data_IF_647935647223
#
_entry.id   IF_647935647223
#
_cell.length_a   1.000
_cell.length_b   1.000
_cell.length_c   1.000
_cell.angle_alpha   90.00
_cell.angle_beta   90.00
_cell.angle_gamma   90.00
#
_symmetry.space_group_name_H-M   'P 1'
#
loop_
_entity.id
_entity.type
_entity.pdbx_description
1 polymer ?
#
# COMPACT_ATOMS: atom_id res chain seq x y z
N UNK A 1 -9.24 -50.71 1.58
CA UNK A 1 -8.61 -49.45 1.56
C UNK A 1 -8.54 -48.99 0.41
N UNK A 2 -8.72 -48.00 0.34
CA UNK A 2 -8.66 -46.66 -0.35
C UNK A 2 -7.10 -46.60 -1.40
N UNK A 3 -6.66 -46.15 -2.54
CA UNK A 3 -6.19 -45.94 -2.83
C UNK A 3 -5.46 -44.87 -2.61
N UNK A 4 -4.14 -44.23 -2.39
CA UNK A 4 -3.53 -42.51 -2.44
C UNK A 4 -4.61 -41.87 -3.33
N UNK A 5 -4.82 -42.18 -4.30
CA UNK A 5 -5.69 -41.19 -5.54
C UNK A 5 -6.80 -41.16 -5.30
N UNK A 6 -7.59 -42.34 -4.73
CA UNK A 6 -9.09 -41.83 -4.29
C UNK A 6 -9.25 -41.62 -3.29
N UNK A 7 -8.24 -41.14 -2.22
CA UNK A 7 -8.43 -40.61 -0.99
C UNK A 7 -7.83 -39.02 -1.09
N UNK A 8 -7.26 -38.77 -2.05
CA UNK A 8 -6.66 -37.34 -2.69
C UNK A 8 -8.00 -36.81 -3.88
N UNK A 9 -8.67 -37.88 -4.62
CA UNK A 9 -9.22 -37.37 -5.73
C UNK A 9 -10.95 -36.89 -4.63
N UNK A 10 -11.60 -37.63 -3.74
CA UNK A 10 -12.52 -37.49 -2.99
C UNK A 10 -11.99 -35.96 -1.85
N UNK A 11 -10.89 -35.74 -1.58
CA UNK A 11 -10.47 -35.06 -0.54
C UNK A 11 -11.08 -33.33 -1.37
N UNK A 12 -9.85 -33.83 -2.49
CA UNK A 12 -9.95 -32.55 -3.86
C UNK A 12 -11.62 -32.33 -4.17
N UNK A 13 -12.46 -33.05 -3.86
CA UNK A 13 -13.93 -32.56 -4.58
C UNK A 13 -14.71 -32.00 -3.44
N UNK A 14 -14.25 -31.29 -2.04
CA UNK A 14 -14.65 -30.93 -0.99
C UNK A 14 -14.12 -29.88 -1.18
N UNK A 15 -13.40 -29.41 -1.90
CA UNK A 15 -12.57 -27.86 -1.49
C UNK A 15 -12.41 -27.30 -2.63
N UNK A 16 -13.78 -26.17 -2.30
CA UNK A 16 -14.45 -25.50 -3.59
C UNK A 16 -13.51 -24.39 -4.05
N UNK A 17 -12.23 -23.61 -3.19
CA UNK A 17 -11.43 -22.82 -3.75
C UNK A 17 -10.16 -23.54 -4.87
N UNK A 18 -10.68 -23.50 -6.44
CA UNK A 18 -9.70 -24.10 -7.00
C UNK A 18 -8.44 -23.93 -6.93
N UNK A 19 -8.10 -22.81 -6.45
CA UNK A 19 -6.38 -21.93 -6.01
C UNK A 19 -6.22 -23.04 -5.09
N UNK A 20 -6.82 -23.06 -3.65
CA UNK A 20 -6.10 -23.59 -2.65
C UNK A 20 -5.76 -25.21 -2.89
N UNK A 21 -7.54 -25.69 -3.92
CA UNK A 21 -7.21 -27.25 -3.65
C UNK A 21 -6.04 -27.67 -4.83
N UNK A 22 -5.39 -27.16 -5.32
CA UNK A 22 -3.76 -27.58 -5.77
C UNK A 22 -3.05 -27.69 -4.47
N UNK A 23 -2.92 -26.91 -4.51
CA UNK A 23 -1.34 -26.66 -3.35
C UNK A 23 -2.09 -27.56 -1.87
N UNK A 24 -3.19 -27.90 -1.71
CA UNK A 24 -3.83 -28.85 -0.49
C UNK A 24 -3.78 -29.92 -0.92
N UNK A 25 -3.68 -30.42 -2.12
CA UNK A 25 -3.72 -31.85 -2.69
C UNK A 25 -1.87 -32.12 -2.33
N UNK A 26 -1.18 -31.29 -3.32
CA UNK A 26 -0.02 -31.25 -3.02
C UNK A 26 0.75 -31.04 -2.08
N UNK A 27 0.18 -30.56 -0.97
CA UNK A 27 0.61 -30.65 0.52
C UNK A 27 -0.02 -31.95 1.48
N UNK A 28 -0.88 -32.95 1.05
CA UNK A 28 -1.29 -33.76 1.28
C UNK A 28 -0.72 -34.85 1.29
N UNK A 29 0.04 -34.56 -0.46
CA UNK A 29 0.66 -35.65 -1.40
C UNK A 29 1.61 -36.20 -0.55
N UNK A 30 2.29 -34.85 -0.25
CA UNK A 30 3.95 -34.79 0.99
C UNK A 30 3.84 -35.10 1.78
N UNK A 31 2.87 -34.69 2.16
CA UNK A 31 2.63 -35.53 3.58
C UNK A 31 2.64 -37.00 4.38
N UNK A 32 1.45 -37.60 3.02
CA UNK A 32 1.42 -39.28 3.03
C UNK A 32 2.76 -39.73 2.40
N UNK A 33 3.34 -39.01 1.76
CA UNK A 33 4.95 -39.80 1.28
C UNK A 33 5.41 -39.68 2.20
N UNK A 34 5.90 -38.51 3.32
CA UNK A 34 6.67 -38.96 4.17
C UNK A 34 6.22 -39.37 5.58
N UNK A 35 5.37 -39.50 5.82
CA UNK A 35 4.74 -40.59 6.39
C UNK A 35 4.84 -42.20 6.34
N UNK A 36 5.19 -42.84 4.68
CA UNK A 36 5.02 -43.65 4.47
C UNK A 36 6.80 -43.92 4.34
N UNK A 37 7.67 -42.90 3.94
CA UNK A 37 8.64 -43.18 4.56
C UNK A 37 9.63 -43.35 6.18
N UNK A 38 8.51 -42.98 6.95
CA UNK A 38 8.91 -43.15 8.38
C UNK A 38 8.45 -44.71 8.71
N UNK A 39 7.41 -45.09 8.05
CA UNK A 39 6.96 -46.72 8.07
C UNK A 39 7.81 -47.52 7.79
N UNK A 40 8.00 -47.25 6.09
CA UNK A 40 9.56 -48.12 5.69
C UNK A 40 10.46 -48.07 6.35
N UNK A 41 11.00 -46.96 7.28
CA UNK A 41 12.27 -46.88 8.07
C UNK A 41 12.05 -48.07 9.37
N UNK A 42 10.76 -47.90 9.90
CA UNK A 42 10.02 -48.73 11.29
C UNK A 42 9.88 -50.44 10.44
N UNK A 43 10.67 -50.33 9.23
CA UNK A 43 10.60 -51.75 8.84
C UNK A 43 8.99 -52.81 7.75
N UNK A 44 8.09 -51.57 7.43
CA UNK A 44 7.07 -51.98 7.07
C UNK A 44 7.54 -52.30 4.93
N UNK A 45 6.49 -52.95 4.76
CA UNK A 45 6.55 -52.91 3.19
C UNK A 45 6.33 -51.55 2.51
N UNK A 46 6.54 -51.31 1.21
CA UNK A 46 6.52 -50.23 0.70
C UNK A 46 5.06 -49.93 0.82
N UNK A 47 4.33 -51.02 0.38
CA UNK A 47 2.99 -50.86 0.19
C UNK A 47 1.67 -50.94 1.05
N UNK A 48 2.35 -51.62 2.19
CA UNK A 48 1.61 -51.81 3.31
C UNK A 48 1.71 -49.98 4.58
N UNK A 49 2.65 -49.51 4.25
CA UNK A 49 3.47 -48.36 4.98
C UNK A 49 2.48 -46.91 3.64
N UNK A 50 2.45 -47.25 2.84
CA UNK A 50 1.48 -46.55 2.05
C UNK A 50 -0.11 -46.46 2.47
N UNK A 51 -0.42 -47.80 2.44
CA UNK A 51 -2.08 -47.87 2.88
C UNK A 51 -2.19 -47.23 4.07
N UNK A 52 -1.05 -47.44 5.28
CA UNK A 52 -1.26 -47.20 6.52
C UNK A 52 -1.19 -45.97 7.06
N UNK A 53 -0.10 -44.91 5.97
CA UNK A 53 -0.19 -43.45 5.94
C UNK A 53 -1.43 -43.19 5.38
N UNK A 54 -1.82 -43.64 4.62
CA UNK A 54 -3.50 -43.08 3.81
C UNK A 54 -4.61 -43.45 4.82
N UNK A 55 -4.71 -44.56 5.48
CA UNK A 55 -5.43 -45.07 6.93
C UNK A 55 -5.26 -43.57 8.22
N UNK A 56 -4.27 -43.44 8.44
CA UNK A 56 -4.19 -42.43 9.73
C UNK A 56 -4.27 -40.86 9.19
N UNK A 57 -4.52 -40.84 7.95
CA UNK A 57 -5.25 -39.92 7.33
C UNK A 57 -6.40 -39.50 7.46
N UNK A 58 -7.48 -40.58 8.10
CA UNK A 58 -8.98 -40.32 8.59
C UNK A 58 -9.57 -40.21 7.22
N UNK A 59 -11.00 -40.10 7.82
CA UNK A 59 -11.88 -40.11 6.20
C UNK A 59 -11.30 -38.34 5.53
N UNK A 60 -11.36 -38.90 3.88
CA UNK A 60 -10.76 -38.08 3.01
C UNK A 60 -12.41 -36.80 2.92
N UNK A 61 -13.54 -37.02 2.93
CA UNK A 61 -14.83 -36.39 3.21
C UNK A 61 -14.39 -35.33 4.11
N UNK A 62 -14.21 -36.03 5.72
CA UNK A 62 -14.27 -34.71 6.90
C UNK A 62 -12.63 -33.71 6.92
N UNK A 63 -12.14 -34.80 6.27
CA UNK A 63 -10.54 -33.78 5.86
C UNK A 63 -10.79 -32.57 4.94
N UNK A 64 -11.55 -32.86 4.04
CA UNK A 64 -11.69 -32.19 2.65
C UNK A 64 -12.79 -30.90 3.26
N UNK A 65 -13.23 -31.04 4.07
CA UNK A 65 -14.57 -30.23 4.30
C UNK A 65 -13.91 -29.25 5.51
N UNK A 66 -13.10 -29.42 6.21
CA UNK A 66 -12.16 -29.18 7.63
C UNK A 66 -11.38 -28.10 6.16
N UNK A 67 -10.34 -28.61 5.37
CA UNK A 67 -9.25 -27.87 4.47
C UNK A 67 -10.07 -27.00 3.56
N UNK A 68 -11.43 -26.76 3.34
CA UNK A 68 -11.98 -26.38 2.49
C UNK A 68 -12.32 -24.92 3.73
N UNK A 69 -13.08 -25.01 4.90
CA UNK A 69 -13.41 -24.22 5.47
C UNK A 69 -12.28 -23.32 6.38
N UNK A 70 -10.88 -23.83 6.41
CA UNK A 70 -9.64 -23.04 6.40
C UNK A 70 -9.23 -22.25 5.32
N UNK A 71 -9.36 -22.82 4.20
CA UNK A 71 -8.71 -22.20 2.70
C UNK A 71 -9.91 -21.34 1.95
N UNK A 72 -11.11 -20.84 2.60
CA UNK A 72 -12.14 -20.39 1.68
C UNK A 72 -11.37 -18.67 2.13
N UNK A 73 -11.87 -18.14 0.83
CA UNK A 73 -11.31 -16.76 0.87
C UNK A 73 -12.17 -16.21 1.55
N UNK A 74 -12.19 -15.22 2.76
CA UNK A 74 -13.32 -14.48 3.23
C UNK A 74 -12.84 -13.02 2.91
N UNK A 75 -14.48 -12.19 3.01
CA UNK A 75 -14.91 -11.03 2.52
C UNK A 75 -14.26 -10.56 3.66
N UNK A 76 -13.64 -9.12 4.20
CA UNK A 76 -13.11 -8.36 4.94
C UNK A 76 -14.12 -7.33 4.95
N UNK A 77 -15.40 -7.30 5.89
CA UNK A 77 -16.90 -6.54 5.60
C UNK A 77 -16.15 -5.44 6.03
N UNK A 78 -15.70 -5.80 7.68
CA UNK A 78 -15.52 -4.46 8.23
C UNK A 78 -14.50 -3.24 7.53
N UNK A 79 -13.76 -3.53 6.82
CA UNK A 79 -12.79 -2.18 5.60
C UNK A 79 -13.97 -2.41 4.70
N UNK A 80 -14.71 -2.95 3.85
CA UNK A 80 -15.45 -2.41 3.12
C UNK A 80 -16.80 -1.15 3.79
N UNK A 81 -17.22 -1.71 5.10
CA UNK A 81 -17.72 -0.68 5.84
C UNK A 81 -17.32 0.52 6.46
N UNK A 82 -15.83 0.52 6.69
CA UNK A 82 -15.49 1.39 7.17
C UNK A 82 -15.08 2.16 5.62
N UNK A 83 -14.43 2.02 4.83
CA UNK A 83 -14.06 2.92 3.51
C UNK A 83 -15.68 3.34 3.05
N UNK A 84 -16.83 2.82 2.88
CA UNK A 84 -17.93 3.50 2.77
C UNK A 84 -18.17 4.96 3.53
N UNK A 85 -18.04 4.38 4.84
CA UNK A 85 -18.19 5.77 6.23
C UNK A 85 -17.10 6.77 5.68
N UNK A 86 -15.79 6.39 5.81
CA UNK A 86 -15.05 7.48 5.15
C UNK A 86 -15.08 8.10 3.69
N UNK A 87 -15.41 7.56 3.09
CA UNK A 87 -16.44 8.03 1.64
C UNK A 87 -17.55 9.35 2.37
N UNK A 88 -18.61 8.51 3.18
CA UNK A 88 -19.30 9.28 3.35
C UNK A 88 -19.53 10.63 3.84
N UNK A 89 -18.10 10.40 5.46
CA UNK A 89 -17.99 11.16 5.97
C UNK A 89 -16.96 12.36 5.63
N UNK A 90 -16.28 12.08 4.33
CA UNK A 90 -15.76 12.57 3.56
C UNK A 90 -16.30 13.76 2.90
N UNK A 91 -17.39 13.11 1.77
CA UNK A 91 -18.11 13.90 0.83
C UNK A 91 -19.42 15.35 2.18
N UNK A 92 -19.54 14.48 3.41
CA UNK A 92 -20.52 15.22 4.21
C UNK A 92 -19.11 16.87 5.06
N UNK A 93 -18.12 16.60 5.20
CA UNK A 93 -16.82 17.41 5.22
C UNK A 93 -16.98 18.02 4.42
N UNK A 94 -17.12 17.89 2.73
CA UNK A 94 -16.73 18.86 1.66
C UNK A 94 -17.66 19.18 1.71
N UNK A 95 -19.29 19.16 1.80
CA UNK A 95 -19.93 19.65 2.01
C UNK A 95 -20.43 20.50 2.77
N UNK A 96 -20.01 20.29 4.04
CA UNK A 96 -19.80 21.41 5.49
C UNK A 96 -19.22 21.88 5.28
N UNK A 97 -17.71 22.38 4.26
CA UNK A 97 -16.66 23.42 4.15
C UNK A 97 -17.23 24.43 2.91
N UNK A 98 -18.49 23.97 2.10
CA UNK A 98 -19.30 24.73 0.98
C UNK A 98 -18.36 23.90 -0.51
N UNK A 99 -17.16 23.19 -0.53
CA UNK A 99 -16.45 22.82 -1.39
C UNK A 99 -17.30 22.26 -2.65
N UNK A 100 -18.18 21.73 -2.40
CA UNK A 100 -19.64 21.34 -3.23
C UNK A 100 -20.59 22.32 -3.77
N UNK A 101 -20.23 23.70 -3.39
CA UNK A 101 -21.42 24.38 -3.85
C UNK A 101 -20.71 25.83 -4.88
N UNK A 102 -19.39 25.20 -4.95
CA UNK A 102 -18.78 25.97 -6.23
C UNK A 102 -18.44 25.36 -7.66
N UNK A 103 -20.04 25.84 -8.12
CA UNK A 103 -20.20 25.27 -9.28
C UNK A 103 -21.53 24.53 -9.49
N UNK A 104 -22.52 24.59 -9.82
CA UNK A 104 -23.80 23.94 -9.47
C UNK A 104 -23.88 22.44 -9.54
N UNK A 105 -22.42 22.22 -10.38
CA UNK A 105 -22.56 20.38 -10.32
C UNK A 105 -21.87 19.42 -9.65
N UNK A 106 -20.91 20.80 -8.67
CA UNK A 106 -19.41 19.92 -8.18
C UNK A 106 -20.04 19.05 -7.51
N UNK A 107 -21.09 18.50 -6.59
CA UNK A 107 -21.83 17.74 -5.55
C UNK A 107 -22.05 16.13 -6.80
N UNK A 108 -22.57 16.26 -8.12
CA UNK A 108 -23.20 15.76 -8.62
C UNK A 108 -21.88 14.68 -9.30
N UNK A 109 -21.26 15.07 -9.40
CA UNK A 109 -19.71 14.88 -9.68
C UNK A 109 -19.13 14.18 -8.68
N UNK A 110 -18.87 14.56 -7.43
CA UNK A 110 -18.39 14.36 -6.38
C UNK A 110 -19.02 12.35 -6.16
N UNK A 111 -20.44 12.80 -6.23
CA UNK A 111 -21.25 11.34 -6.16
C UNK A 111 -20.77 10.65 -6.80
N UNK A 112 -20.65 11.24 -8.18
CA UNK A 112 -20.40 10.03 -9.59
C UNK A 112 -18.93 9.44 -9.29
N UNK A 113 -17.67 10.46 -8.91
CA UNK A 113 -16.37 9.69 -8.71
C UNK A 113 -16.29 8.62 -7.90
N UNK A 114 -17.56 8.90 -6.31
CA UNK A 114 -17.68 8.02 -5.38
C UNK A 114 -18.41 6.79 -5.57
N UNK A 115 -19.37 6.61 -6.37
CA UNK A 115 -19.80 5.72 -7.17
C UNK A 115 -19.45 4.81 -8.03
N UNK A 116 -18.54 5.28 -9.21
CA UNK A 116 -17.14 4.85 -9.74
C UNK A 116 -16.52 4.25 -9.31
N UNK A 117 -15.32 4.95 -7.98
CA UNK A 117 -14.69 4.19 -7.18
C UNK A 117 -15.09 3.12 -6.30
N UNK A 118 -16.26 3.53 -5.72
CA UNK A 118 -16.62 1.60 -5.21
C UNK A 118 -17.09 0.51 -5.90
N UNK A 119 -16.99 1.10 -7.17
CA UNK A 119 -17.46 -0.04 -8.36
C UNK A 119 -15.72 -0.41 -8.35
N UNK A 120 -15.10 0.28 -8.76
CA UNK A 120 -14.21 -0.05 -9.34
C UNK A 120 -12.50 -0.97 -8.08
N UNK A 121 -13.31 -0.34 -6.63
CA UNK A 121 -12.78 -0.98 -5.19
C UNK A 121 -13.19 -2.41 -5.60
N UNK A 122 -14.59 -2.51 -5.48
CA UNK A 122 -15.10 -4.19 -5.68
C UNK A 122 -14.29 -4.42 -6.54
N UNK A 123 -14.36 -3.94 -8.02
CA UNK A 123 -13.42 -4.88 -8.92
C UNK A 123 -12.18 -4.97 -8.81
N UNK A 124 -11.12 -4.24 -8.10
CA UNK A 124 -10.12 -4.37 -7.70
C UNK A 124 -9.74 -5.31 -6.42
N UNK A 125 -10.61 -5.35 -5.66
CA UNK A 125 -10.74 -6.32 -4.72
C UNK A 125 -11.26 -8.44 -5.37
N UNK A 126 -11.94 -8.34 -6.30
CA UNK A 126 -11.60 -9.34 -6.91
C UNK A 126 -10.94 -9.81 -7.81
N UNK A 127 -9.67 -8.46 -8.09
CA UNK A 127 -8.79 -9.37 -8.79
C UNK A 127 -7.65 -9.62 -8.04
N UNK A 128 -6.95 -11.20 -8.67
CA UNK A 128 -5.63 -11.15 -7.70
C UNK A 128 -4.52 -10.49 -7.93
N UNK A 129 -4.26 -10.41 -6.72
CA UNK A 129 -3.09 -9.54 -5.78
C UNK A 129 -1.78 -10.51 -7.19
N UNK A 130 -1.79 -11.42 -6.80
CA UNK A 130 -0.44 -12.61 -7.29
C UNK A 130 -0.24 -11.98 -8.40
N UNK A 131 -0.91 -11.56 -9.63
CA UNK A 131 -0.73 -10.83 -10.46
C UNK A 131 0.18 -9.69 -10.90
N UNK A 132 0.39 -8.77 -9.94
CA UNK A 132 0.91 -7.57 -9.43
C UNK A 132 2.37 -8.35 -9.58
N UNK A 133 2.95 -9.25 -8.37
CA UNK A 133 3.91 -10.21 -8.55
C UNK A 133 4.57 -10.72 -10.02
N UNK A 134 3.50 -11.49 -10.40
CA UNK A 134 4.12 -11.98 -11.90
C UNK A 134 4.58 -11.42 -12.90
N UNK A 135 3.67 -9.98 -12.95
CA UNK A 135 3.75 -9.31 -14.24
C UNK A 135 4.67 -7.81 -14.12
N UNK A 136 5.19 -7.69 -12.48
CA UNK A 136 5.42 -6.82 -12.05
C UNK A 136 6.64 -5.45 -12.91
N UNK A 137 7.59 -6.05 -13.53
CA UNK A 137 8.36 -5.14 -14.51
C UNK A 137 7.47 -5.15 -15.75
N UNK A 138 6.56 -5.13 -16.32
CA UNK A 138 5.90 -4.83 -17.60
C UNK A 138 4.89 -4.22 -17.23
N UNK A 139 4.25 -4.50 -15.78
CA UNK A 139 2.92 -3.69 -15.10
C UNK A 139 3.06 -2.32 -15.02
N UNK A 140 4.82 -2.33 -14.78
CA UNK A 140 5.46 -1.17 -13.98
C UNK A 140 6.07 0.19 -15.10
N UNK A 141 6.29 -0.76 -16.17
CA UNK A 141 6.92 0.08 -17.32
C UNK A 141 5.71 0.77 -17.93
N UNK A 142 4.90 -0.20 -17.98
CA UNK A 142 3.41 -0.09 -18.86
C UNK A 142 2.97 1.13 -18.06
N UNK A 143 2.62 1.36 -16.46
CA UNK A 143 2.02 2.39 -16.20
C UNK A 143 3.04 3.57 -16.27
N UNK A 144 4.29 3.40 -16.05
CA UNK A 144 5.49 4.90 -16.08
C UNK A 144 5.24 5.62 -17.50
N UNK A 145 5.21 4.64 -18.43
CA UNK A 145 4.90 5.32 -19.72
C UNK A 145 3.14 5.73 -20.19
N UNK A 146 2.08 4.95 -19.60
CA UNK A 146 0.72 5.32 -19.56
C UNK A 146 0.57 6.58 -18.32
N UNK A 147 1.67 6.65 -17.49
CA UNK A 147 1.60 8.13 -16.72
C UNK A 147 2.05 9.44 -17.22
N UNK A 148 3.29 9.17 -18.05
CA UNK A 148 3.63 9.87 -19.22
C UNK A 148 2.42 10.13 -20.28
N UNK A 149 1.99 9.55 -21.13
CA UNK A 149 1.07 9.48 -21.61
C UNK A 149 -0.25 10.36 -21.24
N UNK A 150 -0.76 9.83 -19.59
CA UNK A 150 -1.93 10.30 -19.01
C UNK A 150 -1.64 12.25 -19.21
N UNK A 151 -0.09 12.16 -18.71
CA UNK A 151 0.00 13.58 -18.68
C UNK A 151 -0.05 14.71 -19.62
N UNK A 152 0.36 14.08 -20.90
CA UNK A 152 0.38 14.91 -22.24
C UNK A 152 -1.41 14.95 -22.82
N UNK A 153 -1.87 13.85 -22.49
CA UNK A 153 -2.99 13.97 -23.39
C UNK A 153 -4.48 14.32 -22.35
N UNK A 154 -4.25 13.86 -21.38
CA UNK A 154 -5.57 14.15 -20.17
C UNK A 154 -5.14 14.68 -18.87
N UNK A 155 -4.47 15.36 -18.65
CA UNK A 155 -4.08 16.32 -17.28
C UNK A 155 -3.85 17.35 -17.82
N UNK A 156 -4.92 18.09 -16.96
CA UNK A 156 -5.01 19.43 -16.67
C UNK A 156 -4.01 20.00 -15.57
N UNK A 157 -3.63 21.29 -16.43
CA UNK A 157 -2.20 22.01 -15.63
C UNK A 157 -3.16 23.31 -15.01
N UNK A 158 -2.50 23.18 -13.47
CA UNK A 158 -2.62 24.62 -12.60
C UNK A 158 -1.65 25.09 -12.04
N UNK A 159 -1.54 26.42 -12.03
CA UNK A 159 -0.48 27.04 -12.07
C UNK A 159 1.29 25.93 -12.32
N UNK A 160 1.16 25.59 -13.20
CA UNK A 160 2.33 24.64 -14.47
C UNK A 160 2.38 23.38 -13.71
N UNK A 161 1.38 22.82 -13.05
CA UNK A 161 1.06 21.58 -12.24
C UNK A 161 -0.05 20.19 -12.69
N UNK A 162 0.49 19.43 -13.35
CA UNK A 162 -0.27 18.36 -13.74
C UNK A 162 -1.39 18.24 -12.49
N UNK A 163 -2.05 19.02 -11.84
CA UNK A 163 -2.70 18.50 -10.73
C UNK A 163 -3.81 17.12 -10.36
N UNK A 164 -3.86 16.42 -11.74
CA UNK A 164 -5.05 15.34 -12.07
C UNK A 164 -4.22 13.70 -11.78
N UNK A 165 -2.41 14.07 -12.07
CA UNK A 165 -1.45 13.23 -12.04
C UNK A 165 -0.95 12.86 -10.83
N UNK A 166 -1.12 14.11 -9.84
CA UNK A 166 -0.42 13.71 -8.39
C UNK A 166 -0.38 12.48 -7.86
N UNK A 167 -2.34 12.23 -7.50
CA UNK A 167 -2.45 10.89 -6.54
C UNK A 167 -2.41 9.50 -7.51
N UNK A 168 -2.48 9.58 -8.98
CA UNK A 168 -2.47 8.19 -9.33
C UNK A 168 -0.53 7.77 -9.60
N UNK A 169 0.00 8.82 -9.02
CA UNK A 169 1.35 8.46 -8.77
C UNK A 169 1.89 7.59 -8.06
N UNK A 170 1.00 7.73 -6.88
CA UNK A 170 1.27 6.63 -5.72
C UNK A 170 0.74 5.31 -6.09
N UNK A 171 0.16 5.19 -7.04
CA UNK A 171 -0.06 3.67 -7.08
C UNK A 171 1.34 2.78 -7.91
N UNK A 172 2.53 3.59 -8.47
CA UNK A 172 3.60 3.23 -8.53
C UNK A 172 3.99 1.98 -7.32
N UNK A 173 3.75 2.93 -5.77
CA UNK A 173 3.93 1.78 -4.70
C UNK A 173 3.90 0.18 -4.75
N UNK A 174 2.36 -0.32 -4.93
CA UNK A 174 1.76 -1.45 -5.10
C UNK A 174 2.75 -2.29 -6.00
N UNK A 175 3.15 -1.58 -6.97
CA UNK A 175 3.65 -2.02 -8.35
C UNK A 175 5.31 -2.32 -7.76
N UNK A 176 5.85 -1.54 -7.17
CA UNK A 176 7.16 -1.61 -6.41
C UNK A 176 7.39 -2.94 -5.69
N UNK A 177 6.01 -2.75 -4.83
CA UNK A 177 5.70 -4.19 -3.65
C UNK A 177 6.00 -5.54 -4.80
N UNK A 178 6.07 -5.63 -5.83
CA UNK A 178 6.04 -6.71 -6.91
C UNK A 178 7.16 -6.63 -7.13
N UNK A 179 7.98 -5.46 -7.68
CA UNK A 179 9.55 -5.56 -8.38
C UNK A 179 10.26 -6.22 -6.88
N UNK A 180 9.96 -5.49 -5.81
CA UNK A 180 10.87 -6.66 -4.53
C UNK A 180 10.64 -7.45 -4.28
N UNK A 181 9.49 -7.93 -4.93
CA UNK A 181 9.25 -9.49 -4.61
C UNK A 181 9.78 -10.18 -5.44
N UNK A 182 9.84 -9.61 -6.68
CA UNK A 182 10.16 -10.68 -8.13
C UNK A 182 12.41 -10.18 -7.71
N UNK A 183 12.90 -9.87 -7.48
CA UNK A 183 14.03 -9.39 -6.78
C UNK A 183 14.81 -10.54 -5.41
N UNK A 184 13.40 -10.59 -4.73
CA UNK A 184 13.75 -11.45 -3.82
C UNK A 184 14.93 -12.62 -3.95
N UNK A 185 15.40 -12.71 -2.71
CA UNK A 185 17.00 -13.88 -3.20
C UNK A 185 18.53 -13.50 -4.00
N UNK A 186 17.93 -12.56 -5.07
CA UNK A 186 19.08 -11.98 -5.74
C UNK A 186 20.22 -11.47 -5.10
N UNK A 187 20.29 -11.35 -3.98
CA UNK A 187 21.91 -10.94 -3.31
C UNK A 187 21.73 -9.17 -3.76
N UNK A 188 23.28 -8.44 -3.74
CA UNK A 188 23.38 -7.28 -4.19
C UNK A 188 22.83 -6.78 -5.84
N UNK A 189 23.34 -7.89 -6.99
CA UNK A 189 22.45 -7.57 -7.69
C UNK A 189 20.81 -7.12 -7.97
N UNK A 190 20.45 -7.62 -7.31
CA UNK A 190 19.17 -7.39 -6.92
C UNK A 190 18.67 -6.03 -6.07
N UNK A 191 19.36 -5.84 -5.15
CA UNK A 191 19.44 -4.41 -4.52
C UNK A 191 19.38 -3.48 -4.97
N UNK A 192 20.55 -3.43 -5.73
CA UNK A 192 21.06 -2.46 -6.70
C UNK A 192 19.74 -2.34 -7.95
N UNK A 193 19.45 -3.62 -8.48
CA UNK A 193 17.95 -2.99 -9.55
C UNK A 193 17.08 -2.92 -8.98
N UNK A 194 16.87 -2.97 -7.50
CA UNK A 194 15.57 -2.14 -6.54
C UNK A 194 15.69 -0.73 -6.39
N UNK A 195 16.63 -0.78 -6.48
CA UNK A 195 17.49 1.33 -6.00
C UNK A 195 16.92 1.97 -7.69
N UNK A 196 17.55 1.36 -8.20
CA UNK A 196 17.23 2.05 -9.99
C UNK A 196 16.00 2.26 -9.94
N UNK A 197 14.50 1.16 -9.83
CA UNK A 197 13.63 1.09 -10.07
C UNK A 197 13.01 2.11 -9.05
N UNK A 198 13.31 2.99 -8.24
CA UNK A 198 12.74 4.40 -7.48
C UNK A 198 13.34 5.71 -8.10
N UNK A 199 13.98 5.14 -9.29
CA UNK A 199 14.28 6.43 -10.22
C UNK A 199 13.22 6.69 -10.89
N UNK A 200 12.28 6.09 -11.58
CA UNK A 200 11.24 6.58 -12.64
C UNK A 200 9.77 7.46 -11.41
N UNK A 201 9.38 7.10 -10.52
CA UNK A 201 8.37 7.48 -10.28
C UNK A 201 9.07 8.79 -9.56
N UNK A 202 10.34 9.10 -8.90
CA UNK A 202 10.81 10.12 -8.36
C UNK A 202 11.03 11.49 -9.53
N UNK A 203 11.79 10.73 -10.72
CA UNK A 203 12.01 11.62 -11.93
C UNK A 203 10.76 11.78 -12.69
N UNK A 204 9.49 11.38 -12.60
CA UNK A 204 8.08 11.63 -13.77
C UNK A 204 7.84 12.78 -12.51
N UNK A 205 7.84 12.29 -10.77
CA UNK A 205 7.14 13.22 -10.20
C UNK A 205 7.85 14.88 -10.00
N UNK A 206 8.79 14.65 -10.19
CA UNK A 206 9.92 16.46 -10.44
C UNK A 206 9.45 16.67 -11.83
N UNK A 207 9.86 16.11 -12.76
CA UNK A 207 10.20 16.71 -13.96
C UNK A 207 8.81 16.83 -14.75
N UNK A 208 8.03 15.81 -14.54
CA UNK A 208 6.86 15.59 -15.03
C UNK A 208 5.54 16.70 -14.44
N UNK A 209 5.43 16.08 -13.24
CA UNK A 209 4.51 16.72 -12.82
C UNK A 209 4.54 18.44 -11.93
N UNK A 210 5.74 18.82 -11.68
CA UNK A 210 6.58 19.67 -11.09
C UNK A 210 6.43 19.69 -9.34
N UNK A 211 6.22 18.61 -9.21
CA UNK A 211 6.08 18.65 -7.32
C UNK A 211 7.36 17.83 -6.88
N UNK A 212 7.72 18.78 -5.83
CA UNK A 212 8.88 18.36 -5.25
C UNK A 212 8.67 17.56 -4.01
N UNK A 213 7.24 17.88 -3.07
CA UNK A 213 6.76 17.11 -2.32
C UNK A 213 6.47 15.45 -2.60
N UNK A 214 5.88 15.38 -3.76
CA UNK A 214 5.43 14.14 -4.07
C UNK A 214 6.76 13.35 -4.88
N UNK A 215 7.92 13.36 -5.60
CA UNK A 215 8.80 13.14 -5.68
C UNK A 215 9.55 12.60 -4.13
N UNK A 216 9.30 13.37 -3.11
CA UNK A 216 9.81 13.13 -2.04
C UNK A 216 9.18 11.95 -0.64
N UNK A 217 7.79 12.27 -1.32
CA UNK A 217 6.84 10.96 -0.70
C UNK A 217 6.93 9.86 -0.84
N UNK A 218 7.21 9.68 -2.68
CA UNK A 218 7.54 8.49 -3.07
C UNK A 218 8.66 7.85 -3.23
N UNK A 219 9.70 8.15 -2.89
CA UNK A 219 10.96 8.50 -2.46
C UNK A 219 11.16 7.71 -0.97
N UNK A 220 10.45 8.20 -0.13
CA UNK A 220 10.21 7.68 1.51
C UNK A 220 9.45 6.47 1.57
N UNK A 221 8.51 6.39 0.63
CA UNK A 221 7.66 5.55 0.89
C UNK A 221 8.34 3.90 0.60
N UNK A 222 8.66 3.78 -0.85
CA UNK A 222 9.63 2.88 -1.52
C UNK A 222 11.22 2.50 -0.62
N UNK A 223 11.86 3.71 -0.46
CA UNK A 223 12.97 3.24 0.22
C UNK A 223 12.59 2.78 1.80
N UNK A 224 11.27 3.18 2.08
CA UNK A 224 11.29 2.55 3.86
C UNK A 224 10.43 1.26 3.67
N UNK A 225 9.73 0.89 2.08
CA UNK A 225 9.78 -0.63 1.74
C UNK A 225 10.88 -1.60 1.14
N UNK A 226 11.70 -0.72 0.85
CA UNK A 226 13.27 -1.28 0.31
C UNK A 226 14.17 -1.81 1.64
N UNK A 227 13.70 -1.19 2.60
CA UNK A 227 14.43 -1.13 3.98
C UNK A 227 13.74 -2.24 5.00
N UNK A 228 12.40 -2.31 4.37
CA UNK A 228 11.60 -3.37 5.42
C UNK A 228 11.65 -4.50 4.82
N UNK A 229 11.75 -4.73 3.00
CA UNK A 229 12.56 -6.04 2.70
C UNK A 229 13.53 -6.31 2.69
N UNK A 230 14.94 -5.90 2.88
CA UNK A 230 16.65 -6.16 3.26
C UNK A 230 16.35 -6.43 4.88
N UNK A 231 15.30 -5.74 5.63
CA UNK A 231 14.99 -6.00 7.31
C UNK A 231 14.81 -7.60 7.59
N UNK A 232 13.94 -8.00 6.53
CA UNK A 232 13.16 -8.86 6.27
C UNK A 232 14.15 -10.35 6.06
N UNK A 233 15.23 -9.82 5.25
CA UNK A 233 15.87 -10.52 4.93
C UNK A 233 15.97 -10.97 3.60
N UNK A 234 15.58 -10.74 2.77
CA UNK A 234 14.76 -10.83 1.08
C UNK A 234 15.97 -11.14 0.39
N UNK A 235 17.29 -10.11 0.64
CA UNK A 235 18.10 -10.50 -0.29
C UNK A 235 19.10 -11.04 0.43
N UNK A 236 19.00 -11.69 1.43
CA UNK A 236 20.14 -12.30 2.38
C UNK A 236 21.05 -11.91 3.15
N UNK A 237 22.04 -12.50 4.24
CA UNK A 237 22.88 -11.88 4.83
C UNK A 237 23.56 -10.87 4.28
N UNK A 238 24.00 -10.88 3.12
CA UNK A 238 24.63 -10.59 2.51
C UNK A 238 23.95 -8.50 2.30
N UNK A 239 22.60 -8.92 1.85
CA UNK A 239 21.90 -8.03 1.99
C UNK A 239 21.42 -6.56 3.13
N UNK A 240 21.88 -7.87 4.61
CA UNK A 240 21.43 -7.17 5.72
C UNK A 240 22.70 -6.61 6.17
N UNK A 241 23.80 -6.65 5.55
CA UNK A 241 25.02 -5.92 5.57
C UNK A 241 24.94 -4.94 4.63
N UNK A 242 24.35 -4.67 3.82
CA UNK A 242 23.85 -3.58 3.39
C UNK A 242 23.30 -2.13 3.79
N UNK A 243 22.14 -2.70 5.10
CA UNK A 243 21.46 -1.97 5.78
C UNK A 243 21.75 -0.30 6.34
N UNK A 244 23.17 -0.39 7.22
CA UNK A 244 23.51 0.99 7.47
C UNK A 244 23.89 2.06 6.51
N UNK A 245 24.19 0.98 5.32
CA UNK A 245 24.44 1.79 3.87
C UNK A 245 23.25 2.23 3.47
N UNK A 246 22.41 1.60 2.95
CA UNK A 246 21.03 2.00 2.50
C UNK A 246 20.39 3.06 3.55
N UNK A 247 20.40 2.87 5.17
CA UNK A 247 19.98 4.21 5.42
C UNK A 247 20.94 5.43 6.03
N UNK A 248 21.89 5.20 5.59
CA UNK A 248 22.77 6.51 5.27
C UNK A 248 22.26 7.41 4.13
N UNK A 249 22.34 6.40 2.62
CA UNK A 249 21.70 7.13 1.49
C UNK A 249 20.44 7.61 1.61
N UNK A 250 19.14 6.71 2.72
CA UNK A 250 18.04 7.27 2.93
C UNK A 250 18.15 8.55 3.75
N UNK A 251 18.85 8.62 4.51
CA UNK A 251 19.06 10.06 5.44
C UNK A 251 20.14 11.60 4.10
N UNK A 252 20.80 10.70 3.72
CA UNK A 252 21.81 12.11 3.18
C UNK A 252 21.58 12.33 1.85
N UNK A 253 20.70 11.39 0.91
CA UNK A 253 20.73 11.85 -0.26
C UNK A 253 19.52 12.88 0.19
N UNK A 254 18.53 12.84 0.38
CA UNK A 254 17.28 13.93 0.88
C UNK A 254 18.29 15.12 1.47
N UNK A 255 19.15 15.39 2.38
CA UNK A 255 19.61 16.36 2.48
C UNK A 255 20.97 17.06 1.77
N UNK A 256 21.48 16.17 0.84
CA UNK A 256 22.35 16.36 -0.19
C UNK A 256 21.32 16.89 -1.00
N UNK A 257 19.94 16.49 -1.54
CA UNK A 257 18.90 17.06 -2.50
C UNK A 257 18.61 18.45 -2.19
N UNK A 258 18.06 18.56 -0.62
CA UNK A 258 18.05 19.63 -0.12
C UNK A 258 18.73 21.36 -0.65
N UNK A 259 20.06 20.21 0.07
CA UNK A 259 20.94 21.55 -0.17
C UNK A 259 21.27 22.01 -1.96
N UNK A 260 21.87 20.64 -2.89
CA UNK A 260 21.75 21.32 -4.16
C UNK A 260 20.46 21.74 -4.64
N UNK A 261 19.26 21.29 -4.26
CA UNK A 261 18.51 22.16 -4.31
C UNK A 261 18.31 23.72 -4.05
N UNK A 262 18.39 24.08 -2.98
CA UNK A 262 18.55 25.39 -2.88
C UNK A 262 19.28 26.04 -3.56
N UNK A 263 20.86 25.70 -3.75
CA UNK A 263 22.07 26.24 -4.33
C UNK A 263 21.75 26.05 -5.93
N UNK A 264 21.18 25.35 -6.89
CA UNK A 264 21.20 25.29 -8.24
C UNK A 264 19.57 25.10 -8.71
N UNK A 265 18.67 24.14 -8.12
CA UNK A 265 17.26 23.88 -9.06
C UNK A 265 16.34 24.60 -8.09
N UNK A 266 16.27 24.67 -7.52
CA UNK A 266 14.88 25.45 -7.01
C UNK A 266 15.07 26.78 -7.51
N UNK A 267 14.04 27.11 -7.79
CA UNK A 267 13.47 28.71 -8.53
C UNK A 267 13.76 29.19 -7.60
N UNK A 268 13.36 31.01 -7.81
CA UNK A 268 13.41 32.09 -6.73
C UNK A 268 12.05 32.19 -5.94
N UNK A 269 10.85 31.61 -6.59
CA UNK A 269 9.48 31.53 -6.04
C UNK A 269 9.52 30.58 -4.60
N UNK A 270 10.04 29.30 -5.44
CA UNK A 270 10.29 28.17 -3.91
C UNK A 270 10.95 28.54 -3.25
N UNK A 271 12.46 28.99 -3.35
CA UNK A 271 13.17 29.38 -2.29
C UNK A 271 11.97 30.36 -1.30
N UNK A 272 11.41 31.74 -1.50
CA UNK A 272 11.15 32.71 -1.07
C UNK A 272 9.65 31.73 -0.45
N UNK A 273 8.97 30.65 -0.79
CA UNK A 273 7.66 30.04 -0.26
C UNK A 273 8.28 29.14 0.84
N UNK A 274 9.73 28.66 0.65
CA UNK A 274 10.20 27.72 1.99
C UNK A 274 10.47 28.91 3.37
N UNK A 275 10.88 29.87 2.40
CA UNK A 275 11.77 31.27 3.59
C UNK A 275 10.30 32.12 4.46
N UNK A 276 9.32 31.79 3.61
CA UNK A 276 8.03 32.40 3.94
C UNK A 276 7.13 31.38 4.62
N UNK A 277 7.44 30.39 4.92
CA UNK A 277 6.82 29.45 6.01
C UNK A 277 7.95 29.37 7.49
N UNK A 278 9.12 29.47 6.90
CA UNK A 278 10.20 29.61 8.00
C UNK A 278 9.82 30.88 8.67
N UNK A 279 9.75 31.59 8.08
CA UNK A 279 9.61 33.19 8.87
C UNK A 279 8.35 34.07 8.28
N UNK A 280 7.20 33.68 8.67
CA UNK A 280 6.12 34.42 7.80
C UNK A 280 5.79 35.85 8.09
N UNK A 281 6.30 36.12 9.51
CA UNK A 281 6.42 37.65 9.40
C UNK A 281 7.10 38.43 8.51
N UNK A 282 7.77 38.49 8.09
CA UNK A 282 8.92 38.91 7.20
C UNK A 282 8.48 38.80 5.57
N UNK A 283 7.35 37.85 5.24
CA UNK A 283 6.78 37.94 4.32
C UNK A 283 5.19 37.84 4.19
N UNK A 284 4.67 39.06 5.94
CA UNK A 284 3.63 39.00 5.96
C UNK A 284 2.75 39.17 4.22
N UNK A 285 2.97 40.05 3.53
CA UNK A 285 2.00 40.56 2.57
C UNK A 285 2.33 39.61 0.58
N UNK A 286 2.66 38.89 1.15
CA UNK A 286 2.93 37.93 0.15
C UNK A 286 2.99 36.28 0.71
N UNK A 287 3.63 35.19 0.72
CA UNK A 287 3.86 34.11 0.79
C UNK A 287 3.66 33.53 2.08
N UNK A 288 4.04 34.60 3.02
CA UNK A 288 3.73 34.63 4.64
C UNK A 288 2.31 35.06 5.23
N UNK A 289 1.45 35.21 4.07
CA UNK A 289 0.26 35.71 4.45
C UNK A 289 -0.58 34.60 5.11
N UNK A 290 -0.84 33.27 3.79
CA UNK A 290 -1.81 32.43 4.42
C UNK A 290 -1.22 31.34 6.02
N UNK A 291 -0.04 31.08 6.15
CA UNK A 291 0.86 30.76 7.55
C UNK A 291 0.13 32.33 8.75
N UNK A 292 0.27 33.01 8.36
CA UNK A 292 0.14 34.38 9.37
C UNK A 292 -1.51 33.81 9.42
N UNK A 293 -2.48 34.29 8.61
CA UNK A 293 -4.02 34.17 8.80
C UNK A 293 -4.43 32.63 9.41
N UNK A 294 -3.75 31.38 9.25
CA UNK A 294 -4.28 30.46 9.83
C UNK A 294 -3.86 30.34 11.30
N UNK A 295 -2.50 30.88 11.43
CA UNK A 295 -2.50 31.21 13.08
C UNK A 295 -3.56 31.97 14.02
N UNK A 296 -3.70 32.85 13.72
CA UNK A 296 -4.83 33.76 14.04
C UNK A 296 -6.31 33.11 14.18
N UNK A 297 -6.16 32.45 12.79
CA UNK A 297 -7.68 32.41 13.10
C UNK A 297 -8.04 30.68 13.76
N UNK A 298 -6.61 29.43 13.44
CA UNK A 298 -6.52 28.65 15.21
C UNK A 298 -6.80 29.32 16.28
N UNK A 299 -6.24 30.29 16.41
CA UNK A 299 -5.95 31.23 18.30
C UNK A 299 -7.61 31.29 18.16
N UNK A 300 -8.42 31.31 17.45
CA UNK A 300 -9.80 31.97 17.72
C UNK A 300 -11.01 30.99 17.83
N UNK A 301 -10.29 28.99 17.33
CA UNK A 301 -11.32 28.40 17.47
C UNK A 301 -11.35 27.61 18.82
N UNK A 302 -12.70 27.59 19.14
CA UNK A 302 -13.07 26.83 20.55
C UNK A 302 -13.24 25.19 20.28
N UNK A 303 -13.35 24.81 21.33
CA UNK A 303 -12.93 23.47 21.52
C UNK A 303 -14.76 22.60 20.89
N UNK A 304 -15.58 23.33 20.95
CA UNK A 304 -16.61 22.95 20.78
C UNK A 304 -17.71 23.82 19.78
N UNK A 305 -16.91 24.80 19.35
CA UNK A 305 -17.51 26.66 18.65
C UNK A 305 -16.77 26.38 17.82
N UNK A 306 -16.96 26.58 16.51
CA UNK A 306 -15.98 27.64 15.45
C UNK A 306 -15.85 29.00 15.38
N UNK A 307 -15.01 29.50 14.70
CA UNK A 307 -14.87 30.83 14.60
C UNK A 307 -15.94 31.67 14.48
N UNK A 308 -16.64 32.89 15.02
CA UNK A 308 -17.75 33.91 14.37
C UNK A 308 -17.01 34.22 13.11
N UNK A 309 -17.89 34.46 12.38
CA UNK A 309 -17.53 34.90 10.71
C UNK A 309 -16.90 33.79 9.86
N UNK A 310 -16.25 32.72 10.46
CA UNK A 310 -15.48 31.91 10.01
C UNK A 310 -15.56 31.34 8.58
N UNK A 311 -16.78 31.48 7.69
CA UNK A 311 -17.00 31.01 6.52
C UNK A 311 -16.69 32.26 5.34
N UNK A 312 -17.06 33.71 5.99
CA UNK A 312 -16.37 34.99 5.28
C UNK A 312 -14.93 35.06 5.54
N UNK A 313 -14.16 34.52 6.52
CA UNK A 313 -12.76 34.65 6.99
C UNK A 313 -12.74 33.58 5.79
N UNK A 314 -12.60 32.73 5.47
CA UNK A 314 -11.95 31.41 5.14
C UNK A 314 -12.41 31.81 3.61
N UNK A 315 -13.65 32.58 3.01
CA UNK A 315 -13.62 33.33 1.57
C UNK A 315 -12.62 33.64 1.12
N UNK A 316 -11.67 35.00 2.16
CA UNK A 316 -10.49 35.86 2.09
C UNK A 316 -8.91 34.77 1.85
N UNK A 317 -9.28 33.34 2.10
CA UNK A 317 -7.83 32.93 2.20
C UNK A 317 -7.66 32.52 0.87
N UNK A 318 -6.39 32.58 0.62
CA UNK A 318 -5.83 32.07 -1.00
C UNK A 318 -5.77 30.72 -0.55
N UNK A 319 -6.52 29.58 -1.09
CA UNK A 319 -5.85 28.25 -0.88
C UNK A 319 -7.19 27.38 -0.75
N UNK A 320 -7.50 26.37 -2.11
CA UNK A 320 -8.43 25.35 -1.89
C UNK A 320 -8.16 24.28 -1.30
N UNK A 321 -7.30 23.76 -0.65
CA UNK A 321 -6.73 22.10 -0.41
C UNK A 321 -6.87 22.27 1.09
N UNK A 322 -7.05 23.12 1.99
CA UNK A 322 -7.13 23.22 3.41
C UNK A 322 -8.57 22.96 3.93
N UNK A 323 -9.10 21.46 3.36
CA UNK A 323 -10.44 21.07 3.98
C UNK A 323 -10.43 21.14 5.73
N UNK A 324 -9.40 20.30 5.50
CA UNK A 324 -9.09 19.71 7.64
C UNK A 324 -9.16 20.97 8.26
N UNK A 325 -8.80 22.08 8.16
CA UNK A 325 -8.25 23.43 8.83
C UNK A 325 -9.89 23.89 8.45
N UNK A 326 -10.13 24.41 7.40
CA UNK A 326 -11.35 25.02 6.77
C UNK A 326 -12.37 24.16 8.16
N UNK A 327 -12.65 22.70 8.17
CA UNK A 327 -13.74 22.16 9.14
C UNK A 327 -13.44 22.84 10.25
N UNK A 328 -12.37 22.73 10.88
CA UNK A 328 -12.01 23.52 12.19
C UNK A 328 -12.30 24.49 12.87
N UNK A 329 -12.08 25.61 11.74
CA UNK A 329 -12.38 26.60 11.64
C UNK A 329 -13.88 26.68 11.65
N UNK A 330 -14.51 26.17 11.10
CA UNK A 330 -16.42 26.48 11.09
C UNK A 330 -16.60 25.32 12.36
N UNK A 331 -16.80 24.37 12.70
CA UNK A 331 -17.28 23.52 13.55
C UNK A 331 -16.54 23.18 14.90
N UNK A 332 -14.99 23.79 14.86
CA UNK A 332 -14.16 23.88 16.49
C UNK A 332 -13.63 22.68 16.64
N UNK A 333 -12.51 22.33 17.32
CA UNK A 333 -11.35 21.96 17.53
C UNK A 333 -11.83 20.43 18.05
N UNK A 334 -12.58 20.11 18.62
CA UNK A 334 -13.23 18.64 18.69
C UNK A 334 -13.63 17.71 17.38
N UNK A 335 -14.26 18.36 16.42
CA UNK A 335 -14.63 18.08 15.32
C UNK A 335 -13.58 17.75 14.69
N UNK A 336 -12.74 18.89 14.47
CA UNK A 336 -11.29 17.93 13.40
C UNK A 336 -10.54 16.71 14.08
N UNK A 337 -10.55 17.06 15.76
CA UNK A 337 -9.88 15.69 16.61
C UNK A 337 -10.49 14.23 16.25
N UNK A 338 -11.95 14.36 16.12
CA UNK A 338 -12.82 13.48 15.74
C UNK A 338 -12.51 12.78 14.14
N UNK A 339 -12.44 13.69 13.52
CA UNK A 339 -12.03 13.52 11.65
C UNK A 339 -10.28 12.92 11.60
N UNK A 340 -9.46 13.65 12.44
CA UNK A 340 -8.03 12.85 12.81
C UNK A 340 -8.16 11.71 13.34
N UNK A 341 -9.16 11.27 14.51
CA UNK A 341 -8.85 10.40 15.17
C UNK A 341 -9.56 9.10 14.51
N UNK A 342 -10.29 9.18 13.61
CA UNK A 342 -11.02 8.40 12.67
C UNK A 342 -10.19 7.85 11.44
N UNK A 343 -9.27 9.24 10.79
CA UNK A 343 -8.08 8.71 9.97
C UNK A 343 -7.33 7.81 10.51
N UNK A 344 -6.59 8.33 11.81
CA UNK A 344 -5.98 6.85 12.89
C UNK A 344 -6.54 5.91 12.72
N UNK A 345 -7.48 5.89 12.85
CA UNK A 345 -8.47 3.98 13.01
C UNK A 345 -8.37 3.51 11.75
N UNK A 346 -8.57 4.13 10.60
CA UNK A 346 -8.35 3.69 9.39
C UNK A 346 -6.98 3.49 8.73
N UNK A 347 -5.82 4.05 9.25
CA UNK A 347 -4.68 3.80 8.94
C UNK A 347 -3.89 2.24 9.87
N UNK A 348 -4.57 2.38 11.19
CA UNK A 348 -4.03 1.37 12.21
C UNK A 348 -4.75 0.09 11.92
N UNK A 349 -6.14 0.37 11.18
CA UNK A 349 -6.45 -1.28 10.93
C UNK A 349 -5.95 -1.51 9.18
N UNK A 350 -5.63 -0.61 8.45
CA UNK A 350 -5.01 -1.21 7.24
C UNK A 350 -3.83 -1.81 7.63
N UNK A 351 -3.01 -1.28 8.67
CA UNK A 351 -1.95 -1.86 9.05
C UNK A 351 -1.57 -2.90 9.68
N UNK A 352 -2.72 -2.85 10.51
CA UNK A 352 -3.01 -4.39 11.68
C UNK A 352 -2.86 -5.51 10.29
N UNK A 353 -4.52 -5.40 9.30
CA UNK A 353 -4.42 -6.23 8.35
C UNK A 353 -3.59 -6.62 7.67
N UNK A 354 -2.71 -5.56 7.39
CA UNK A 354 -1.35 -5.77 6.61
C UNK A 354 -0.34 -6.45 7.11
N UNK A 355 -0.47 -6.43 8.77
CA UNK A 355 0.76 -7.38 9.17
C UNK A 355 0.55 -8.69 9.51
N UNK A 356 -1.02 -8.91 9.31
CA UNK A 356 -1.19 -9.84 9.51
C UNK A 356 -1.09 -11.19 8.51
N UNK A 357 -0.73 -10.84 7.41
CA UNK A 357 -0.67 -11.31 6.10
C UNK A 357 0.18 -12.28 6.42
N UNK A 358 0.13 -14.05 5.51
CA UNK A 358 1.29 -15.03 6.07
C UNK A 358 2.74 -14.72 4.53
N UNK A 359 1.15 -14.72 3.69
CA UNK A 359 2.04 -14.23 2.22
C UNK A 359 3.25 -12.92 2.34
N UNK A 360 4.27 -13.35 1.93
CA UNK A 360 5.49 -11.99 1.68
C UNK A 360 5.13 -10.99 0.43
N UNK A 361 4.44 -11.69 -0.39
CA UNK A 361 3.81 -10.52 -1.65
C UNK A 361 2.97 -9.69 -1.13
N UNK A 362 1.67 -10.51 -0.48
CA UNK A 362 0.57 -10.14 0.33
C UNK A 362 1.12 -8.82 1.42
N UNK A 363 1.78 -9.21 2.46
CA UNK A 363 2.58 -8.06 3.26
C UNK A 363 3.07 -6.84 2.48
N UNK A 364 3.70 -7.31 1.80
CA UNK A 364 4.60 -6.16 1.04
C UNK A 364 3.37 -4.93 0.30
N UNK A 365 2.45 -5.85 -0.56
CA UNK A 365 1.55 -5.16 -1.28
C UNK A 365 0.44 -4.05 -0.19
N UNK A 366 0.35 -4.83 0.82
CA UNK A 366 -0.54 -4.60 1.89
C UNK A 366 0.19 -3.07 2.53
N UNK A 367 1.16 -3.44 2.99
CA UNK A 367 2.37 -2.41 3.46
C UNK A 367 2.03 -1.17 2.82
N UNK A 368 2.68 -1.39 1.77
CA UNK A 368 3.11 -0.19 0.76
C UNK A 368 1.34 0.67 0.39
N UNK A 369 0.34 0.13 0.15
CA UNK A 369 -1.37 0.70 0.59
C UNK A 369 -1.31 1.71 1.55
N UNK A 370 -0.82 0.85 2.56
CA UNK A 370 -0.67 1.24 4.24
C UNK A 370 0.24 2.51 3.99
N UNK A 371 1.29 2.41 3.89
CA UNK A 371 2.40 3.68 3.73
C UNK A 371 1.79 4.75 3.04
N UNK A 372 1.19 4.74 1.91
CA UNK A 372 0.74 5.52 1.12
C UNK A 372 -0.45 6.11 1.70
N UNK A 373 -1.62 5.37 2.23
CA UNK A 373 -2.81 6.47 3.21
C UNK A 373 -1.90 7.19 4.54
N UNK A 374 -1.08 6.31 5.33
CA UNK A 374 -0.23 6.76 6.41
C UNK A 374 0.19 7.94 5.98
N UNK A 375 1.32 7.93 5.23
CA UNK A 375 2.33 9.24 4.89
C UNK A 375 1.27 10.56 4.21
N UNK A 376 0.42 10.43 3.47
CA UNK A 376 -1.28 11.36 3.14
C UNK A 376 -1.84 11.81 4.41
N UNK A 377 -2.20 10.79 5.28
CA UNK A 377 -3.03 11.07 6.45
C UNK A 377 -2.01 12.35 7.13
N UNK A 378 -0.83 12.25 7.73
CA UNK A 378 -0.04 12.43 8.28
C UNK A 378 0.17 13.43 7.90
N UNK A 379 1.61 13.97 6.55
CA UNK A 379 1.90 15.16 5.67
C UNK A 379 0.09 16.04 5.81
N UNK A 380 -0.79 15.66 4.90
CA UNK A 380 -1.83 15.92 4.99
C UNK A 380 -2.35 16.75 6.22
N UNK A 381 -2.49 16.16 7.61
CA UNK A 381 -2.79 16.84 8.39
C UNK A 381 -1.74 17.96 9.01
N UNK A 382 -0.27 17.43 8.88
CA UNK A 382 0.70 19.04 9.11
C UNK A 382 0.46 19.85 7.77
N UNK A 383 0.11 19.57 7.24
CA UNK A 383 -0.12 20.87 6.12
C UNK A 383 -1.60 21.58 6.53
N UNK A 384 -2.04 21.22 6.75
CA UNK A 384 -3.58 21.72 7.02
C UNK A 384 -3.33 22.41 8.19
N UNK A 385 -2.94 22.27 9.44
CA UNK A 385 -2.76 23.12 10.53
C UNK A 385 -1.45 23.86 10.84
N UNK A 386 -0.40 23.83 9.30
CA UNK A 386 0.65 24.99 9.38
C UNK A 386 2.20 24.23 9.77
N UNK A 387 2.24 23.28 10.29
CA UNK A 387 3.38 22.42 10.85
C UNK A 387 4.30 21.98 9.61
N UNK A 388 3.85 22.16 8.46
CA UNK A 388 4.80 22.15 6.88
C UNK A 388 4.01 22.44 5.87
N UNK A 389 5.13 23.21 5.33
CA UNK A 389 4.81 24.38 3.80
C UNK A 389 3.42 23.88 2.93
N UNK A 390 2.44 24.75 2.81
CA UNK A 390 1.23 24.49 1.88
C UNK A 390 1.83 23.98 0.66
N UNK A 391 1.42 22.46 0.69
CA UNK A 391 1.95 21.72 -0.90
C UNK A 391 0.05 20.94 -0.85
N UNK A 392 0.35 20.41 -2.16
CA UNK A 392 -0.78 19.39 -2.99
C UNK A 392 -1.00 18.74 -2.27
N UNK A 393 -1.28 18.37 -0.89
CA UNK A 393 -1.62 17.08 -0.25
C UNK A 393 -2.82 16.98 -0.34
N UNK A 394 -3.23 15.74 -0.58
CA UNK A 394 -4.76 15.26 -0.44
C UNK A 394 -4.60 14.46 0.86
N UNK A 395 -6.34 14.75 1.98
CA UNK A 395 -6.48 13.74 2.95
C UNK A 395 -6.99 12.80 2.73
N UNK A 396 -6.90 11.52 2.52
CA UNK A 396 -7.12 10.44 2.36
C UNK A 396 -9.04 10.25 2.88
N UNK A 397 -9.94 10.16 1.34
CA UNK A 397 -11.28 10.52 1.47
C UNK A 397 -11.91 11.78 2.03
N UNK A 398 -11.11 12.57 2.64
CA UNK A 398 -11.67 14.35 2.91
C UNK A 398 -11.62 15.28 2.32
N UNK A 399 -10.43 15.09 1.13
CA UNK A 399 -10.13 15.87 0.21
C UNK A 399 -10.56 15.74 -1.41
N UNK A 400 -11.26 16.75 -1.63
CA UNK A 400 -12.62 16.50 -3.06
C UNK A 400 -11.74 16.20 -4.36
N UNK A 401 -11.78 15.40 -4.85
CA UNK A 401 -11.47 15.52 -6.57
C UNK A 401 -11.58 14.05 -6.68
N UNK A 402 -12.39 13.79 -7.66
CA UNK A 402 -11.99 12.51 -8.87
C UNK A 402 -11.12 11.45 -8.89
N UNK A 403 -9.42 12.30 -9.18
CA UNK A 403 -8.97 11.39 -8.81
C UNK A 403 -8.45 10.77 -7.65
N UNK A 404 -8.48 11.46 -6.78
CA UNK A 404 -8.45 11.43 -5.52
C UNK A 404 -9.26 9.98 -4.60
N UNK A 405 -10.41 9.94 -4.92
CA UNK A 405 -11.67 8.71 -4.62
C UNK A 405 -10.74 8.12 -5.41
N UNK A 406 -10.90 7.74 -6.65
CA UNK A 406 -10.18 6.42 -7.52
C UNK A 406 -9.38 5.70 -7.10
N UNK A 407 -8.09 6.63 -6.89
CA UNK A 407 -6.66 6.21 -6.32
C UNK A 407 -6.91 5.42 -4.90
N UNK A 408 -7.83 6.51 -3.70
CA UNK A 408 -7.98 5.74 -2.01
C UNK A 408 -8.76 4.21 -2.47
N UNK A 409 -9.05 4.36 -3.68
CA UNK A 409 -10.29 3.47 -3.70
C UNK A 409 -9.24 2.17 -4.41
N UNK A 410 -8.73 2.20 -5.04
CA UNK A 410 -7.96 1.23 -5.90
C UNK A 410 -7.11 0.74 -4.31
N UNK A 411 -6.57 1.44 -3.79
CA UNK A 411 -6.02 1.18 -2.42
C UNK A 411 -6.65 0.24 -1.47
N UNK A 412 -7.04 0.47 -1.15
CA UNK A 412 -8.57 -0.45 -0.41
C UNK A 412 -8.97 -1.30 -0.98
N UNK A 413 -8.94 -1.25 -2.34
CA UNK A 413 -9.54 -2.48 -3.39
C UNK A 413 -8.40 -3.68 -2.91
N UNK A 414 -7.11 -3.23 -3.26
CA UNK A 414 -5.74 -4.04 -3.06
C UNK A 414 -5.93 -4.56 -1.92
N UNK A 415 -5.67 -3.84 -0.61
CA UNK A 415 -5.69 -4.24 0.68
C UNK A 415 -7.08 -5.41 0.85
N UNK A 416 -8.37 -5.04 0.40
CA UNK A 416 -9.18 -6.09 0.35
C UNK A 416 -8.74 -7.30 0.06
N UNK A 417 -7.92 -7.42 -1.18
CA UNK A 417 -7.62 -8.17 -2.81
C UNK A 417 -6.78 -9.07 -1.61
N UNK A 418 -6.08 -8.08 -0.79
CA UNK A 418 -4.71 -9.28 0.05
C UNK A 418 -5.49 -9.56 1.03
N UNK A 419 -6.30 -8.87 1.64
CA UNK A 419 -7.11 -9.35 3.33
C UNK A 419 -7.73 -11.04 2.67
N UNK A 420 -8.42 -10.78 1.55
CA UNK A 420 -9.40 -12.11 0.97
C UNK A 420 -8.54 -13.28 0.84
N UNK A 421 -7.19 -13.06 0.22
CA UNK A 421 -6.83 -14.21 -0.03
C UNK A 421 -5.49 -15.10 0.88
N UNK A 422 -5.57 -14.19 2.22
CA UNK A 422 -4.72 -14.40 3.15
C UNK A 422 -4.46 -16.14 3.14
N UNK A 423 -5.56 -16.86 3.52
CA UNK A 423 -5.10 -18.20 3.79
C UNK A 423 -6.09 -18.96 2.73
N UNK A 424 -5.56 -18.63 1.55
CA UNK A 424 -5.60 -19.19 0.43
C UNK A 424 -4.26 -19.30 -0.34
N UNK A 425 -2.86 -18.54 -0.30
CA UNK A 425 -1.75 -18.09 -0.92
C UNK A 425 -0.84 -18.62 -0.08
N UNK A 426 -0.05 -19.87 0.06
CA UNK A 426 1.40 -19.84 0.18
C UNK A 426 2.36 -19.19 -0.39
N UNK A 427 3.78 -19.07 0.19
CA UNK A 427 4.33 -18.35 -0.16
C UNK A 427 5.57 -19.12 -1.18
N UNK A 428 4.43 -19.57 -2.23
CA UNK A 428 5.60 -20.37 -3.11
C UNK A 428 5.02 -20.10 -4.50
N UNK A 429 6.03 -19.17 -5.00
CA UNK A 429 6.29 -18.95 -6.85
C UNK A 429 7.37 -18.78 -7.18
N UNK A 430 8.51 -18.93 -6.11
CA UNK A 430 9.92 -19.76 -6.74
C UNK A 430 10.23 -21.03 -6.60
N UNK A 431 10.56 -21.53 -7.50
CA UNK A 431 11.09 -22.91 -7.37
C UNK A 431 12.39 -22.76 -8.09
N UNK A 432 13.59 -22.71 -7.76
CA UNK A 432 15.10 -22.75 -7.98
C UNK A 432 14.87 -23.98 -8.72
N UNK A 433 15.05 -24.07 -10.28
CA UNK A 433 15.11 -25.48 -11.26
C UNK A 433 15.82 -26.69 -11.01
N UNK A 434 16.43 -26.73 -9.36
CA UNK A 434 17.40 -27.54 -9.19
C UNK A 434 16.65 -28.48 -8.56
N UNK A 435 16.59 -30.03 -8.27
CA UNK A 435 15.63 -30.54 -7.36
C UNK A 435 17.01 -31.22 -6.52
N UNK A 436 17.57 -30.55 -5.23
CA UNK A 436 18.51 -31.01 -4.15
C UNK A 436 18.01 -32.56 -3.86
N UNK A 437 18.81 -33.09 -5.00
CA UNK A 437 19.24 -34.47 -4.81
C UNK A 437 19.96 -34.71 -3.25
N UNK A 438 19.53 -34.83 -2.23
CA UNK A 438 19.55 -35.41 -0.71
C UNK A 438 20.38 -36.78 -1.21
N UNK A 439 21.53 -37.01 -1.63
CA UNK A 439 22.46 -37.96 -1.12
C UNK A 439 22.49 -38.41 0.10
N UNK A 440 21.59 -39.37 0.57
CA UNK A 440 21.52 -40.38 1.23
C UNK A 440 23.02 -40.59 1.88
N UNK A 441 23.49 -39.96 3.13
CA UNK A 441 24.77 -40.42 3.59
C UNK A 441 24.86 -41.76 3.64
N UNK A 442 25.64 -42.60 3.19
CA UNK A 442 25.80 -43.92 3.35
C UNK A 442 27.02 -43.68 4.64
N UNK A 443 25.85 -44.38 5.79
CA UNK A 443 26.93 -44.83 6.85
C UNK A 443 28.03 -45.59 7.04
N UNK A 444 29.71 -44.76 7.04
CA UNK A 444 30.68 -45.55 6.84
C UNK A 444 30.96 -46.70 7.52
N UNK A 445 29.59 -47.57 8.49
CA UNK A 445 30.13 -48.15 9.69
C UNK A 445 29.62 -49.43 9.95
N UNK A 446 29.48 -49.97 8.41
CA UNK A 446 28.15 -51.44 8.46
C UNK A 446 29.18 -52.24 7.47
N UNK A 447 30.81 -52.17 7.29
CA UNK A 447 31.76 -52.86 6.29
C UNK A 447 32.72 -53.67 6.99
N UNK A 448 32.78 -53.62 8.52
CA UNK A 448 33.89 -54.20 9.08
C UNK A 448 33.19 -54.86 10.38
N UNK A 449 32.68 -55.78 10.17
CA UNK A 449 32.43 -57.64 10.78
C UNK A 449 32.43 -58.60 10.03
#
# INVERSE_FOLDING_TARGET
MKSREEFITLLAEQIRCRRAREDVIREIEAHISDQAQEYEAAGMTPEEALSEAVEQMGDPVSVGVELDRIHRPRMDWGMIAMAVLFSLGGLFVQCAVGMLSVGGDAFGRQCLFMGLGFCLMLGVCFLDYSFIGKYAKPLYLLFAVGMLFYMTQFSYTVNGMHRGAILPMYLFVPLYAGILYQYRKTGYGGLGKCVLFLIPPVWIAWYGIPSISVGFQLFLICAGMLLLAVFRGWFGEKGKRALPALLAVGILLPLAGAAAGWLFFLADYQKMRIAAFLNPGTYADGAGYIYLRAADLLEQVKWFAGVENGRMLLEQMPGSDLSLFSFVVLYGAFAGLLVIAALAVLVVDAFLVSLKQKNQLGLMIGMGCTLVLGVQAVIGAAVNFGSLPATTVTLPFLTGGGSAVLVYDILIGLLLSVSRNRDVLSDRMYRPGWRLRLERLENPQKSRE
#
